data_IF_929359536491
#
_entry.id   IF_929359536491
#
_cell.length_a   1.000
_cell.length_b   1.000
_cell.length_c   1.000
_cell.angle_alpha   90.00
_cell.angle_beta   90.00
_cell.angle_gamma   90.00
#
_symmetry.space_group_name_H-M   'P 1'
#
loop_
_entity.id
_entity.type
_entity.pdbx_description
1 polymer ?
#
# COMPACT_ATOMS: atom_id res chain seq x y z
N UNK A 1 -23.25 63.22 9.39
CA UNK A 1 -21.98 63.23 9.59
C UNK A 1 -20.73 62.03 10.19
N UNK A 2 -20.19 61.33 9.37
CA UNK A 2 -19.08 60.25 10.05
C UNK A 2 -19.34 59.83 11.05
N UNK A 3 -19.63 58.03 10.90
CA UNK A 3 -19.04 56.71 10.56
C UNK A 3 -17.39 56.68 11.81
N UNK A 4 -17.57 56.04 12.33
CA UNK A 4 -16.66 54.48 12.65
C UNK A 4 -17.03 53.73 13.21
N UNK A 5 -17.19 52.42 12.69
CA UNK A 5 -16.63 50.78 12.87
C UNK A 5 -15.64 50.06 12.81
N UNK A 6 -15.43 49.83 14.21
CA UNK A 6 -13.98 49.09 14.34
C UNK A 6 -14.62 47.51 14.22
N UNK A 7 -14.23 46.70 13.49
CA UNK A 7 -14.65 45.37 13.63
C UNK A 7 -13.36 44.65 14.41
N UNK A 8 -13.95 43.76 15.38
CA UNK A 8 -12.32 43.01 15.80
C UNK A 8 -12.88 41.73 15.17
N UNK A 9 -11.98 41.34 14.14
CA UNK A 9 -11.18 40.39 14.16
C UNK A 9 -11.07 39.33 15.00
N UNK A 10 -11.04 37.85 15.01
CA UNK A 10 -10.35 37.03 16.01
C UNK A 10 -10.29 35.63 15.01
N UNK A 11 -8.85 35.20 14.95
CA UNK A 11 -8.61 34.63 13.66
C UNK A 11 -9.00 32.82 13.89
N UNK A 12 -9.60 32.19 12.88
CA UNK A 12 -9.11 31.21 12.94
C UNK A 12 -8.72 30.10 13.33
N UNK A 13 -8.93 29.42 14.78
CA UNK A 13 -8.70 27.95 15.19
C UNK A 13 -8.72 26.95 13.88
N UNK A 14 -7.70 26.76 13.05
CA UNK A 14 -7.94 25.75 12.23
C UNK A 14 -6.68 25.05 13.26
N UNK A 15 -7.39 23.94 13.78
CA UNK A 15 -7.06 22.67 14.84
C UNK A 15 -6.66 22.25 14.27
N UNK A 16 -5.16 21.76 13.12
CA UNK A 16 -4.61 20.59 12.92
C UNK A 16 -4.79 19.48 13.67
N UNK A 17 -5.80 18.92 13.36
CA UNK A 17 -6.24 16.97 13.36
C UNK A 17 -4.76 16.53 12.74
N UNK A 18 -3.62 16.79 14.03
CA UNK A 18 -2.85 15.64 13.39
C UNK A 18 -3.42 14.05 13.89
N UNK A 19 -3.68 13.60 12.59
CA UNK A 19 -3.82 12.37 12.51
C UNK A 19 -2.33 11.84 13.17
N UNK A 20 -2.66 11.14 14.19
CA UNK A 20 -1.25 9.95 14.14
C UNK A 20 -1.19 9.00 12.98
N UNK A 21 -0.32 9.18 12.18
CA UNK A 21 0.41 8.24 11.08
C UNK A 21 0.24 7.06 11.75
N UNK A 22 -0.90 6.17 12.26
CA UNK A 22 -0.23 4.99 12.52
C UNK A 22 0.31 4.12 11.81
N UNK A 23 0.98 3.70 12.46
CA UNK A 23 1.73 2.53 11.33
C UNK A 23 1.35 1.12 11.46
N UNK A 24 1.33 1.11 9.95
CA UNK A 24 0.26 -0.54 10.02
C UNK A 24 0.82 -1.70 10.64
N UNK A 25 0.16 -2.23 11.60
CA UNK A 25 0.35 -3.27 12.45
C UNK A 25 -0.16 -4.28 11.48
N UNK A 26 0.82 -5.58 11.27
CA UNK A 26 0.18 -6.68 10.52
C UNK A 26 -0.49 -7.16 11.38
N UNK A 27 -1.97 -7.24 10.96
CA UNK A 27 -3.19 -8.39 11.56
C UNK A 27 -3.09 -9.42 11.09
N UNK A 28 -2.25 -9.93 10.21
CA UNK A 28 -2.68 -11.55 10.11
C UNK A 28 -1.85 -11.97 8.94
N UNK A 29 -1.64 -13.29 8.99
CA UNK A 29 -0.76 -13.66 7.51
C UNK A 29 -1.55 -14.82 6.92
N UNK A 30 -1.31 -14.98 5.57
CA UNK A 30 -2.04 -15.37 4.85
C UNK A 30 -0.88 -16.51 4.01
N UNK A 31 -1.72 -17.47 3.10
CA UNK A 31 -0.60 -18.02 2.59
C UNK A 31 -0.81 -17.48 0.95
N UNK A 32 -0.11 -17.20 0.16
CA UNK A 32 -0.22 -16.85 -1.39
C UNK A 32 -0.98 -17.74 -1.79
N UNK A 33 -2.12 -17.52 -2.69
CA UNK A 33 -2.52 -18.56 -3.72
C UNK A 33 -2.59 -17.67 -5.09
N UNK A 34 -2.35 -18.51 -5.78
CA UNK A 34 -2.23 -18.35 -7.58
C UNK A 34 -3.18 -17.24 -8.25
N UNK A 35 -4.68 -16.85 -7.49
CA UNK A 35 -5.21 -15.93 -7.66
C UNK A 35 -4.67 -14.90 -6.90
N UNK A 36 -3.66 -14.86 -6.35
CA UNK A 36 -3.20 -13.22 -6.19
C UNK A 36 -2.54 -12.26 -7.12
N UNK A 37 -2.93 -11.35 -7.26
CA UNK A 37 -2.70 -10.20 -8.11
C UNK A 37 -1.07 -10.08 -8.23
N UNK A 38 -0.42 -10.07 -9.51
CA UNK A 38 0.96 -9.82 -9.75
C UNK A 38 1.37 -8.13 -10.08
N UNK A 39 2.73 -8.03 -9.52
CA UNK A 39 2.97 -6.80 -10.29
C UNK A 39 4.58 -7.56 -10.02
N UNK A 40 5.28 -7.15 -11.43
CA UNK A 40 6.80 -6.97 -11.51
C UNK A 40 7.26 -5.28 -11.62
N UNK A 41 8.44 -5.31 -10.87
CA UNK A 41 9.41 -4.40 -11.16
C UNK A 41 10.57 -4.31 -11.77
N UNK A 42 10.96 -3.86 -13.01
CA UNK A 42 11.98 -4.20 -13.93
C UNK A 42 13.20 -3.03 -13.31
N UNK A 43 13.98 -3.38 -12.69
CA UNK A 43 15.78 -2.45 -11.85
C UNK A 43 16.54 -2.39 -12.58
N UNK A 44 16.34 -2.30 -13.92
CA UNK A 44 17.27 -2.55 -15.50
C UNK A 44 18.64 -1.70 -15.28
N UNK A 45 19.60 -2.16 -14.87
CA UNK A 45 20.37 -3.67 -15.12
C UNK A 45 20.23 -4.17 -14.62
N UNK A 46 20.05 -3.93 -12.88
CA UNK A 46 20.48 -4.70 -11.81
C UNK A 46 19.45 -5.76 -11.49
N UNK A 47 18.05 -5.86 -11.87
CA UNK A 47 17.52 -6.76 -11.37
C UNK A 47 15.94 -6.84 -11.42
N UNK A 48 14.69 -7.78 -10.97
CA UNK A 48 13.46 -7.44 -10.69
C UNK A 48 13.09 -8.04 -9.60
N UNK A 49 11.46 -7.12 -9.33
CA UNK A 49 11.37 -7.60 -7.92
C UNK A 49 9.95 -7.99 -8.25
N UNK A 50 9.36 -9.00 -7.71
CA UNK A 50 7.94 -9.77 -7.91
C UNK A 50 7.39 -9.45 -6.69
N UNK A 51 6.05 -8.73 -6.85
CA UNK A 51 5.08 -8.65 -5.89
C UNK A 51 3.55 -9.39 -6.18
N UNK A 52 3.24 -9.97 -5.05
CA UNK A 52 2.23 -10.94 -4.85
C UNK A 52 1.32 -9.87 -3.91
N UNK A 53 -0.02 -9.81 -4.33
CA UNK A 53 -1.31 -9.33 -3.20
C UNK A 53 -2.06 -9.59 -3.95
N UNK A 54 -3.04 -9.31 -2.46
CA UNK A 54 -4.51 -9.77 -2.57
C UNK A 54 -5.30 -8.59 -1.78
N UNK A 55 -7.04 -8.58 -2.05
CA UNK A 55 -7.40 -8.00 -1.00
C UNK A 55 -8.71 -8.94 -1.21
N UNK A 56 -9.43 -8.97 0.13
CA UNK A 56 -10.17 -9.72 0.26
C UNK A 56 -11.60 -9.01 1.72
N UNK A 57 -12.62 -9.49 1.68
CA UNK A 57 -13.39 -9.26 2.98
C UNK A 57 -13.29 -10.03 3.86
N UNK A 58 -12.67 -9.06 5.62
CA UNK A 58 -13.43 -9.69 7.00
C UNK A 58 -13.65 -8.45 7.77
N UNK A 59 -14.83 -9.20 8.53
CA UNK A 59 -15.32 -8.72 9.45
C UNK A 59 -15.58 -6.81 8.65
N UNK A 60 -16.26 -6.93 7.79
CA UNK A 60 -16.97 -6.07 6.99
C UNK A 60 -15.78 -4.95 6.85
N UNK A 61 -14.56 -5.14 6.84
CA UNK A 61 -13.46 -4.65 6.05
C UNK A 61 -12.50 -4.99 5.52
N UNK A 62 -12.15 -4.11 4.78
CA UNK A 62 -11.21 -4.34 3.40
C UNK A 62 -9.74 -4.88 4.41
N UNK A 63 -9.30 -6.18 3.84
CA UNK A 63 -8.13 -6.53 3.91
C UNK A 63 -7.05 -6.77 2.77
N UNK A 64 -6.05 -6.20 2.69
CA UNK A 64 -4.49 -5.76 1.96
C UNK A 64 -3.38 -7.57 2.71
N UNK A 65 -3.50 -8.35 1.44
CA UNK A 65 -2.31 -9.26 1.87
C UNK A 65 -1.28 -8.59 0.71
N UNK A 66 -0.26 -8.90 1.04
CA UNK A 66 0.87 -9.30 0.51
C UNK A 66 2.49 -9.26 0.50
N UNK A 67 3.30 -9.66 -0.27
CA UNK A 67 4.73 -10.09 -0.61
C UNK A 67 5.40 -9.56 -1.86
N UNK A 68 6.58 -9.69 -1.36
CA UNK A 68 7.66 -9.32 -2.41
C UNK A 68 8.98 -10.30 -2.37
N UNK A 69 9.61 -10.63 -3.85
CA UNK A 69 10.85 -10.79 -3.68
C UNK A 69 11.86 -9.76 -4.85
N UNK A 70 12.78 -9.56 -4.26
CA UNK A 70 13.65 -9.31 -5.69
C UNK A 70 14.67 -10.17 -5.53
N UNK A 71 14.77 -10.04 -7.27
CA UNK A 71 16.36 -10.45 -7.74
C UNK A 71 17.19 -9.93 -8.15
N UNK A 72 18.45 -9.97 -8.34
CA UNK A 72 19.62 -9.20 -8.96
C UNK A 72 20.43 -8.56 -7.42
N UNK A 73 20.29 -9.12 -6.42
CA UNK A 73 21.30 -8.70 -5.36
C UNK A 73 20.58 -7.74 -4.50
N UNK A 74 21.42 -7.13 -3.67
CA UNK A 74 20.95 -5.61 -2.55
C UNK A 74 20.61 -4.62 -2.98
N UNK A 75 20.76 -4.30 -4.15
CA UNK A 75 20.64 -3.21 -4.81
C UNK A 75 18.77 -3.06 -5.39
N UNK A 76 18.25 -4.16 -6.12
CA UNK A 76 17.07 -3.81 -6.68
C UNK A 76 15.79 -4.22 -5.05
N UNK A 77 16.28 -5.15 -3.71
CA UNK A 77 15.71 -5.10 -3.07
C UNK A 77 15.35 -3.95 -1.94
N UNK A 78 16.55 -3.00 -1.92
CA UNK A 78 17.01 -1.90 -1.48
C UNK A 78 16.09 -0.78 -2.17
N UNK A 79 15.76 -0.64 -3.40
CA UNK A 79 14.79 0.24 -4.04
C UNK A 79 13.49 -0.18 -4.08
N UNK A 80 12.99 -1.59 -3.94
CA UNK A 80 11.70 -2.11 -3.71
C UNK A 80 11.30 -1.99 -1.96
N UNK A 81 12.07 -1.97 -1.35
CA UNK A 81 11.78 -1.60 0.08
C UNK A 81 11.53 0.12 0.15
N UNK A 82 12.07 1.13 -0.63
CA UNK A 82 11.79 2.56 -0.74
C UNK A 82 10.40 2.54 -1.74
N UNK A 83 10.26 1.87 -2.81
CA UNK A 83 9.30 1.79 -3.80
C UNK A 83 8.07 1.75 -3.01
N UNK A 84 7.88 0.56 -2.03
CA UNK A 84 7.05 -0.48 -1.22
C UNK A 84 6.41 1.23 -0.25
N UNK A 85 7.34 1.56 0.59
CA UNK A 85 7.04 2.50 1.31
C UNK A 85 6.52 3.47 0.87
N UNK A 86 6.89 4.57 -0.05
CA UNK A 86 6.32 5.07 -1.03
C UNK A 86 5.10 4.50 -1.77
N UNK A 87 4.93 3.26 -1.57
CA UNK A 87 3.00 2.51 -2.50
C UNK A 87 2.41 2.82 -1.51
N UNK A 88 1.07 2.33 -2.98
CA UNK A 88 -0.23 2.78 -2.24
C UNK A 88 -1.67 1.94 -2.91
N UNK A 89 -2.31 1.64 -2.36
CA UNK A 89 -3.71 0.88 -2.79
C UNK A 89 -4.89 1.25 -3.05
N UNK A 90 -5.34 1.80 -3.90
CA UNK A 90 -7.19 2.28 -4.19
C UNK A 90 -8.11 1.72 -4.65
N UNK A 91 -9.11 1.90 -4.00
CA UNK A 91 -10.40 1.23 -4.62
C UNK A 91 -11.32 2.29 -5.26
N UNK A 92 -11.43 2.83 -6.36
CA UNK A 92 -12.36 3.21 -7.37
C UNK A 92 -11.39 5.02 -7.01
N UNK A 93 -10.04 5.24 -7.33
CA UNK A 93 -9.29 6.15 -7.28
C UNK A 93 -9.14 6.96 -6.09
N UNK A 94 -9.75 6.08 -4.55
CA UNK A 94 -9.84 6.55 -3.58
C UNK A 94 -8.67 5.82 -2.83
N UNK A 95 -7.75 6.22 -2.01
CA UNK A 95 -6.57 5.62 -1.56
C UNK A 95 -6.83 4.55 -0.36
N UNK A 96 -6.93 3.37 -0.23
CA UNK A 96 -7.40 2.60 0.99
C UNK A 96 -6.17 2.24 1.77
N UNK A 97 -5.11 2.23 1.14
CA UNK A 97 -3.70 2.05 2.23
C UNK A 97 -3.02 2.61 1.29
N UNK A 98 -2.06 3.48 2.31
CA UNK A 98 -0.64 4.01 1.54
C UNK A 98 0.12 3.13 2.76
N UNK A 99 2.01 3.17 1.91
CA UNK A 99 2.80 2.53 2.91
C UNK A 99 2.73 1.08 2.78
N UNK A 100 3.13 0.31 1.63
CA UNK A 100 3.13 -0.74 1.19
C UNK A 100 4.40 -1.60 2.15
N UNK A 101 4.99 -0.80 3.39
CA UNK A 101 6.41 -1.44 4.02
C UNK A 101 5.71 -3.04 4.52
N UNK A 102 4.82 -2.92 4.56
CA UNK A 102 4.26 -4.19 5.53
C UNK A 102 4.40 -5.70 4.74
N UNK A 103 4.08 -5.45 3.60
CA UNK A 103 3.92 -6.67 2.49
C UNK A 103 5.76 -7.13 3.16
N UNK A 104 5.65 -8.73 2.77
CA UNK A 104 6.15 -10.02 3.56
C UNK A 104 7.69 -10.01 2.65
N UNK A 105 9.03 -10.11 3.19
CA UNK A 105 10.00 -10.71 2.31
C UNK A 105 9.75 -12.21 2.01
N UNK A 106 9.62 -12.35 0.45
CA UNK A 106 9.35 -13.74 0.23
C UNK A 106 10.63 -14.84 -0.36
N UNK A 107 11.12 -15.38 -0.66
CA UNK A 107 11.98 -16.20 -0.92
C UNK A 107 12.14 -16.13 -2.59
N UNK A 108 13.43 -15.83 -2.87
CA UNK A 108 13.90 -15.58 -4.16
C UNK A 108 13.65 -16.39 -4.85
N UNK A 109 13.89 -17.72 -4.64
CA UNK A 109 14.26 -18.92 -5.26
C UNK A 109 12.97 -19.24 -5.53
N UNK A 110 11.89 -18.75 -5.23
CA UNK A 110 10.45 -19.53 -5.30
C UNK A 110 10.13 -18.55 -6.49
N UNK A 111 10.42 -17.73 -6.61
CA UNK A 111 9.81 -16.41 -7.56
C UNK A 111 9.08 -17.39 -9.30
N UNK A 112 10.08 -18.62 -9.18
CA UNK A 112 9.61 -19.52 -10.33
C UNK A 112 8.24 -20.17 -10.51
N UNK A 113 7.74 -20.44 -9.37
CA UNK A 113 6.46 -20.73 -8.92
C UNK A 113 5.62 -19.95 -8.08
N UNK A 114 5.93 -18.10 -8.91
CA UNK A 114 5.24 -17.32 -7.84
C UNK A 114 4.74 -16.74 -6.72
N UNK A 115 5.54 -18.04 -5.86
CA UNK A 115 5.38 -18.02 -4.58
C UNK A 115 3.83 -18.40 -3.32
N UNK A 116 3.49 -19.15 -4.42
CA UNK A 116 2.25 -20.15 -3.94
C UNK A 116 2.65 -20.40 -2.69
N UNK A 117 1.68 -20.63 -1.82
CA UNK A 117 1.75 -20.89 -0.83
C UNK A 117 3.14 -20.50 0.75
N UNK A 118 3.95 -19.79 0.16
CA UNK A 118 4.23 -18.83 0.92
C UNK A 118 3.25 -17.60 2.09
N UNK A 119 4.17 -17.00 2.90
CA UNK A 119 2.86 -15.97 4.13
C UNK A 119 3.07 -15.00 3.36
N UNK A 120 2.34 -14.12 2.78
CA UNK A 120 1.92 -13.17 3.30
C UNK A 120 1.87 -12.41 4.00
N UNK A 121 2.03 -11.45 4.46
CA UNK A 121 1.52 -10.25 5.39
C UNK A 121 0.28 -9.30 5.33
N UNK A 122 -0.58 -9.69 5.79
CA UNK A 122 -2.20 -8.79 5.86
C UNK A 122 -1.93 -7.81 6.79
N UNK A 123 -2.69 -6.94 6.36
CA UNK A 123 -3.30 -5.75 7.17
C UNK A 123 -4.79 -5.04 6.70
N UNK A 124 -5.97 -5.27 7.88
CA UNK A 124 -7.32 -4.71 8.07
C UNK A 124 -6.80 -3.47 7.76
N UNK A 125 -7.61 -2.71 6.97
CA UNK A 125 -8.31 -1.46 6.24
C UNK A 125 -9.26 -0.77 7.00
N UNK A 126 -9.29 0.74 7.88
CA UNK A 126 -10.70 1.10 7.32
C UNK A 126 -11.73 1.21 6.31
N UNK A 127 -11.69 0.81 5.38
CA UNK A 127 -12.12 0.84 4.61
C UNK A 127 -13.45 -0.34 4.47
N UNK A 128 -14.74 -0.02 4.21
CA UNK A 128 -15.93 -1.20 4.41
C UNK A 128 -16.21 -1.65 3.09
N UNK A 129 -16.33 -2.92 3.18
CA UNK A 129 -16.58 -3.81 2.00
C UNK A 129 -17.71 -2.78 1.63
N UNK A 130 -17.49 -2.85 -0.05
CA UNK A 130 -18.64 -2.63 -0.81
C UNK A 130 -19.82 -3.47 -0.60
N UNK A 131 -20.60 -2.81 -1.14
CA UNK A 131 -22.04 -3.58 -1.05
C UNK A 131 -21.89 -4.48 -2.21
N UNK A 132 -22.74 -6.06 -1.96
CA UNK A 132 -22.95 -6.91 -3.25
C UNK A 132 -23.12 -6.59 -4.56
N UNK A 133 -23.27 -5.39 -5.31
CA UNK A 133 -24.17 -5.15 -6.33
C UNK A 133 -22.57 -4.34 -6.97
N UNK A 134 -21.80 -3.76 -5.93
CA UNK A 134 -20.56 -2.84 -6.03
C UNK A 134 -19.50 -3.61 -6.45
N UNK A 135 -19.10 -3.13 -7.90
CA UNK A 135 -17.68 -4.12 -8.51
C UNK A 135 -16.84 -2.79 -8.63
N UNK A 136 -15.87 -2.76 -7.06
CA UNK A 136 -14.49 -1.60 -6.92
C UNK A 136 -13.72 -2.16 -8.17
N UNK A 137 -12.58 -0.78 -8.80
CA UNK A 137 -11.45 -1.46 -9.05
C UNK A 137 -10.77 -1.22 -7.99
N UNK A 138 -9.63 -2.12 -8.20
CA UNK A 138 -8.43 -1.86 -7.20
C UNK A 138 -7.46 -1.65 -8.14
N UNK A 139 -6.52 -0.75 -7.37
CA UNK A 139 -5.16 -0.72 -8.41
C UNK A 139 -3.93 -0.51 -6.89
N UNK A 140 -3.16 -0.96 -7.85
CA UNK A 140 -2.01 -0.82 -6.55
C UNK A 140 -0.74 0.12 -7.02
N UNK A 141 -0.42 0.92 -6.68
CA UNK A 141 0.35 1.63 -7.31
C UNK A 141 1.86 2.07 -6.60
N UNK A 142 3.11 1.37 -7.17
CA UNK A 142 4.38 1.76 -6.50
C UNK A 142 5.38 2.65 -7.61
N UNK A 143 5.97 3.77 -6.44
CA UNK A 143 6.52 4.48 -6.87
C UNK A 143 7.88 4.69 -7.84
N UNK A 144 7.83 3.51 -8.60
CA UNK A 144 9.56 2.96 -8.77
C UNK A 144 10.31 4.26 -9.48
N UNK A 145 9.57 5.00 -10.06
CA UNK A 145 10.26 5.84 -10.97
C UNK A 145 10.89 7.16 -10.62
N UNK A 146 10.62 7.27 -8.99
CA UNK A 146 11.29 8.25 -8.35
C UNK A 146 12.37 7.92 -7.67
N UNK A 147 12.95 6.37 -7.84
CA UNK A 147 13.96 6.16 -6.89
C UNK A 147 15.07 5.36 -7.89
N UNK A 148 15.85 6.46 -8.39
CA UNK A 148 17.10 5.66 -9.32
C UNK A 148 18.29 5.49 -7.73
N UNK A 149 18.74 4.79 -9.09
CA UNK A 149 20.49 4.66 -8.69
C UNK A 149 21.09 5.77 -9.08
#
# INVERSE_FOLDING_TARGET
MKRITLALACALGFAALSQPSLAKDITGVEAIDKDFGMYTLNWEPRGMTLIRWEIYNSNGFLVVCGGYSSSGGSIPFRLSKKALHAGRISMDDKVIVKDLSFFSILKNSNQKNEHVGEPANCYITDTPTPGKTEKPKFNIYIAKDTFRY
#
